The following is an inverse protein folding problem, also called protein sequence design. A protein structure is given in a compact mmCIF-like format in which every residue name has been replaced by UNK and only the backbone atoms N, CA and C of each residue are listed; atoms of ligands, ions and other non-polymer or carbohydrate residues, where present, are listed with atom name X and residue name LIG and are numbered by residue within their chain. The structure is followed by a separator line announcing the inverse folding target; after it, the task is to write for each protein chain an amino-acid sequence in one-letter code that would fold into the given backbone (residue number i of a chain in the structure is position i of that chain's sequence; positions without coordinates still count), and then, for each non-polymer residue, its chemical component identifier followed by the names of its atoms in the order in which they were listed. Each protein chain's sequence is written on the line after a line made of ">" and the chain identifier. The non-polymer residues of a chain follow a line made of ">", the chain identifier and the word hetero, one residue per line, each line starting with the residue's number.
data_IF_154870622504
#
_entry.id   IF_154870622504
#
_cell.length_a   1.000
_cell.length_b   1.000
_cell.length_c   1.000
_cell.angle_alpha   90.00
_cell.angle_beta   90.00
_cell.angle_gamma   90.00
#
_symmetry.space_group_name_H-M   'P 1'
#
loop_
_entity.id
_entity.type
_entity.pdbx_description
1 polymer ?
#
# COMPACT_ATOMS: atom_id res chain seq x y z
N UNK A 1 -11.57 2.94 -2.92
CA UNK A 1 -11.16 1.72 -3.77
C UNK A 1 -10.87 1.00 -2.94
N UNK A 2 -11.17 -0.59 -3.03
CA UNK A 2 -10.67 -1.98 -1.84
C UNK A 2 -9.58 -2.45 -2.49
N UNK A 3 -8.55 -2.20 -1.85
CA UNK A 3 -7.32 -3.29 -2.08
C UNK A 3 -7.05 -4.49 -1.01
N UNK A 4 -6.72 -5.62 -2.05
CA UNK A 4 -6.41 -6.24 -0.98
C UNK A 4 -5.17 -7.18 -1.53
N UNK A 5 -4.49 -7.89 -0.51
CA UNK A 5 -3.15 -8.26 -0.68
C UNK A 5 -3.35 -9.75 -0.34
N UNK A 6 -1.97 -10.88 -0.73
CA UNK A 6 -1.61 -11.84 -0.18
C UNK A 6 -0.54 -11.71 0.37
N UNK A 7 -0.26 -12.19 1.52
CA UNK A 7 1.53 -12.77 2.11
C UNK A 7 1.46 -13.84 1.89
N UNK A 8 2.72 -14.20 0.79
CA UNK A 8 3.21 -15.15 0.26
C UNK A 8 4.84 -16.00 0.85
N UNK A 9 5.23 -14.51 1.54
CA UNK A 9 6.60 -14.99 2.59
C UNK A 9 6.47 -13.42 3.60
N UNK A 10 6.85 -14.34 5.01
CA UNK A 10 7.21 -13.51 5.55
C UNK A 10 8.96 -12.99 6.30
N UNK A 11 9.62 -13.55 5.12
CA UNK A 11 10.91 -13.69 5.72
C UNK A 11 11.64 -14.26 6.86
N UNK A 12 11.29 -15.29 7.16
CA UNK A 12 11.33 -16.06 8.88
C UNK A 12 10.79 -15.06 9.72
N UNK A 13 10.51 -14.42 9.89
CA UNK A 13 9.83 -13.16 10.67
C UNK A 13 8.38 -12.78 10.78
N UNK A 14 7.88 -13.05 12.03
CA UNK A 14 6.59 -12.49 11.80
C UNK A 14 6.15 -11.17 11.64
N UNK A 15 5.61 -11.41 10.61
CA UNK A 15 5.30 -9.72 9.97
C UNK A 15 4.09 -8.98 11.60
N UNK A 16 4.48 -7.68 12.21
CA UNK A 16 3.87 -7.30 12.73
C UNK A 16 2.81 -6.04 12.78
N UNK A 17 3.15 -5.59 11.27
CA UNK A 17 2.29 -4.55 10.55
C UNK A 17 2.47 -4.40 9.54
N UNK A 18 1.37 -3.88 8.50
CA UNK A 18 1.83 -3.36 7.29
C UNK A 18 1.04 -1.75 7.00
N UNK A 19 2.63 -0.94 6.00
CA UNK A 19 1.90 0.51 5.80
C UNK A 19 1.54 -0.01 3.95
N UNK A 20 0.66 1.29 3.63
CA UNK A 20 0.25 1.36 2.46
C UNK A 20 0.61 2.39 1.75
N UNK A 21 1.22 3.04 1.06
CA UNK A 21 1.68 4.38 0.20
C UNK A 21 0.93 4.40 -0.92
N UNK A 22 0.29 5.80 -1.36
CA UNK A 22 0.11 5.88 -2.81
C UNK A 22 0.07 7.03 -3.24
N UNK A 23 0.19 7.15 -4.16
CA UNK A 23 0.17 8.69 -5.22
C UNK A 23 0.04 8.84 -6.29
N UNK A 24 -0.65 9.78 -7.08
CA UNK A 24 -0.61 10.10 -8.31
C UNK A 24 0.38 9.33 -9.09
N UNK A 25 0.20 9.13 -10.18
CA UNK A 25 1.19 8.33 -11.01
C UNK A 25 2.24 9.37 -11.56
N UNK A 26 2.14 10.37 -11.91
CA UNK A 26 2.63 11.49 -12.15
C UNK A 26 3.64 12.79 -11.23
N UNK A 27 3.17 12.00 -9.58
CA UNK A 27 3.92 12.68 -8.45
C UNK A 27 5.20 11.86 -7.92
N UNK A 28 5.97 12.56 -7.23
CA UNK A 28 6.86 11.45 -6.49
C UNK A 28 6.70 10.91 -5.64
N UNK A 29 7.29 10.08 -4.92
CA UNK A 29 7.14 9.41 -3.46
C UNK A 29 7.28 10.70 -2.76
N UNK A 30 7.66 11.46 -2.63
CA UNK A 30 8.02 12.61 -1.67
C UNK A 30 6.52 12.73 -0.79
N UNK A 31 5.41 12.89 -2.16
CA UNK A 31 4.02 13.75 -1.92
C UNK A 31 3.00 12.18 -1.63
N UNK A 32 3.63 11.18 -1.47
CA UNK A 32 2.53 10.24 -1.29
C UNK A 32 2.01 10.13 0.22
N UNK A 33 0.82 9.78 0.39
CA UNK A 33 -0.46 9.35 1.02
C UNK A 33 0.13 8.42 1.82
N UNK A 34 -0.27 8.15 2.77
CA UNK A 34 -0.18 6.43 3.54
C UNK A 34 -1.40 6.14 4.40
N UNK A 35 -1.51 4.98 4.36
CA UNK A 35 -2.52 3.93 5.32
C UNK A 35 -1.22 3.63 6.49
N UNK A 36 -1.02 3.59 7.69
CA UNK A 36 -0.10 2.77 8.30
C UNK A 36 -0.82 2.28 9.78
N UNK A 37 0.40 0.93 10.31
CA UNK A 37 0.43 0.31 11.24
C UNK A 37 -1.43 -0.30 11.00
N UNK A 38 -1.29 -0.71 10.54
CA UNK A 38 -2.24 -2.21 9.75
C UNK A 38 -1.75 -3.77 10.12
N UNK A 39 -3.03 -4.30 11.21
CA UNK A 39 -2.86 -4.91 11.87
C UNK A 39 -2.21 -6.12 10.62
N UNK A 40 -1.34 -7.42 10.70
CA UNK A 40 -1.12 -8.36 10.02
C UNK A 40 -1.60 -9.12 9.92
N UNK A 41 -3.17 -9.43 10.93
CA UNK A 41 -4.35 -9.97 10.48
C UNK A 41 -4.98 -9.63 9.49
N UNK A 42 -5.14 -8.59 9.01
CA UNK A 42 -5.92 -7.20 7.88
C UNK A 42 -5.12 -7.87 6.64
N UNK A 43 -5.99 -8.43 5.52
CA UNK A 43 -5.49 -8.55 4.47
C UNK A 43 -6.03 -7.51 2.92
N UNK A 44 -6.96 -6.46 3.64
CA UNK A 44 -7.09 -5.44 3.02
C UNK A 44 -7.29 -4.29 3.11
N UNK A 45 -7.41 -3.30 2.44
CA UNK A 45 -7.66 -1.62 3.01
C UNK A 45 -8.72 -0.88 1.97
N UNK A 46 -9.57 0.25 2.88
CA UNK A 46 -10.12 0.94 2.29
C UNK A 46 -9.22 2.30 1.57
N UNK A 47 -8.47 2.80 0.48
CA UNK A 47 -7.54 3.60 0.09
C UNK A 47 -9.03 4.67 -0.60
N UNK A 48 -9.41 5.41 0.48
CA UNK A 48 -9.93 7.41 0.47
C UNK A 48 -9.67 8.19 -0.30
N UNK A 49 -10.23 8.96 -0.94
CA UNK A 49 -9.93 10.58 -1.22
C UNK A 49 -9.09 10.69 -2.60
N UNK A 50 -9.71 9.59 -3.38
CA UNK A 50 -8.98 9.20 -4.85
C UNK A 50 -9.61 10.06 -5.58
N UNK A 51 -9.19 10.63 -6.41
CA UNK A 51 -9.63 11.68 -7.35
C UNK A 51 -10.32 10.54 -8.72
N UNK A 52 -11.62 11.04 -9.85
CA UNK A 52 -11.94 10.35 -10.44
C UNK A 52 -10.88 10.42 -11.47
N UNK A 53 -11.43 9.87 -12.71
CA UNK A 53 -10.74 9.78 -13.94
C UNK A 53 -8.73 10.03 -13.65
N UNK A 54 -8.44 9.44 -12.91
CA UNK A 54 -6.64 9.57 -12.22
C UNK A 54 -6.04 8.60 -12.14
N UNK A 55 -4.52 8.18 -12.31
CA UNK A 55 -4.19 7.34 -12.43
C UNK A 55 -3.34 7.22 -11.16
N UNK A 56 -2.94 6.48 -10.22
CA UNK A 56 -2.47 6.37 -8.61
C UNK A 56 -1.13 4.96 -8.98
N UNK A 57 0.14 4.97 -8.36
CA UNK A 57 0.51 4.25 -7.98
C UNK A 57 0.65 4.15 -6.88
N UNK A 58 0.34 2.58 -6.21
CA UNK A 58 0.51 2.09 -4.63
C UNK A 58 1.53 1.14 -4.89
N UNK A 59 2.39 1.19 -3.60
CA UNK A 59 3.28 0.32 -3.01
C UNK A 59 2.68 -0.08 -1.43
N UNK A 60 3.34 -1.58 -1.37
CA UNK A 60 3.17 -1.52 0.15
C UNK A 60 4.93 -2.09 1.18
N UNK A 61 4.35 -2.09 2.19
CA UNK A 61 5.67 -2.17 3.29
C UNK A 61 4.86 -3.18 4.24
N UNK A 62 5.75 -4.12 4.67
CA UNK A 62 5.90 -4.94 5.93
C UNK A 62 6.78 -4.98 7.02
N UNK A 63 6.25 -5.11 8.63
CA UNK A 63 7.47 -4.67 9.36
C UNK A 63 7.35 -6.16 10.05
N UNK A 64 8.54 -6.13 10.95
CA UNK A 64 8.72 -7.56 11.58
C UNK A 64 9.82 -6.53 12.46
N UNK A 65 10.37 -7.34 13.38
CA UNK A 65 11.25 -7.41 14.70
C UNK A 65 12.69 -7.05 13.93
N UNK A 66 13.23 -7.21 12.92
CA UNK A 66 14.24 -6.22 12.23
C UNK A 66 13.75 -4.94 11.61
N UNK A 67 12.28 -4.80 11.06
CA UNK A 67 12.26 -3.40 11.03
C UNK A 67 11.35 -3.39 9.69
N UNK A 68 11.34 -2.02 8.48
CA UNK A 68 10.56 -2.40 7.69
C UNK A 68 11.13 -2.99 6.37
N UNK A 69 10.27 -3.54 5.79
CA UNK A 69 10.72 -3.79 4.50
C UNK A 69 10.75 -3.18 3.57
N UNK A 70 11.59 -3.19 1.84
CA UNK A 70 11.81 -2.86 0.70
C UNK A 70 10.18 -2.51 0.64
N UNK A 71 9.40 -2.28 -0.89
CA UNK A 71 8.71 -1.85 -1.08
C UNK A 71 7.61 -2.88 -1.81
N UNK A 72 6.99 -3.56 -2.17
CA UNK A 72 6.24 -4.02 -2.94
C UNK A 72 6.16 -3.55 -4.38
N UNK A 73 6.65 -4.74 -5.30
CA UNK A 73 6.03 -4.07 -6.72
C UNK A 73 4.96 -3.05 -6.56
N UNK A 74 5.48 -2.02 -7.80
CA UNK A 74 4.12 -1.26 -7.36
C UNK A 74 2.96 -1.08 -8.12
N UNK A 75 1.84 -0.97 -7.87
CA UNK A 75 0.29 -1.48 -8.25
C UNK A 75 0.42 -0.27 -9.24
N UNK A 76 -0.38 -0.25 -10.68
CA UNK A 76 -0.52 0.97 -11.13
C UNK A 76 -2.28 0.74 -11.30
N UNK A 77 -3.81 1.76 -10.78
CA UNK A 77 -4.32 1.79 -10.73
C UNK A 77 -5.10 2.96 -11.79
N UNK A 78 -6.65 2.93 -12.22
CA UNK A 78 -6.87 4.11 -12.66
C UNK A 78 -8.66 4.16 -11.76
N UNK A 79 -9.07 5.37 -11.58
CA UNK A 79 -10.46 5.59 -11.41
C UNK A 79 -10.88 5.97 -12.32
N UNK A 80 -12.30 5.58 -12.37
CA UNK A 80 -13.16 5.50 -13.53
C UNK A 80 -13.63 6.99 -13.12
N UNK A 81 -14.63 7.54 -13.93
CA UNK A 81 -15.73 9.30 -14.26
C UNK A 81 -16.27 8.83 -12.87
N UNK A 82 -16.82 9.59 -12.58
CA UNK A 82 -17.77 9.69 -11.10
C UNK A 82 -19.64 10.04 -11.91
#
# INVERSE_FOLDING_TARGET
>A
MNLRWTQRFDGNSIITAFDIEYKNKSDTWEFKQSTRNISPSINQANIVDLHPASVYSIRMYSFNKIGRSEPSKELTISTEEA
#
